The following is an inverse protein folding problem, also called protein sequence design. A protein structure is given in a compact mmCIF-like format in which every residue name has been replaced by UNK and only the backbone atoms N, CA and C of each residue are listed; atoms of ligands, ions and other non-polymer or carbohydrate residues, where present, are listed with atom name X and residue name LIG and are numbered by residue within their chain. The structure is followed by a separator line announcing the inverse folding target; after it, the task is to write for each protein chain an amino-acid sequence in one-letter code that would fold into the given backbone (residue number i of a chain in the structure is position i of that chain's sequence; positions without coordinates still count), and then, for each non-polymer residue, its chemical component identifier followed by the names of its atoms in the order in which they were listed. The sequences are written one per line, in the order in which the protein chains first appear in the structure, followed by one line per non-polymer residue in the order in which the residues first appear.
data_IF_681993170404
#
_entry.id   IF_681993170404
#
_cell.length_a   1.000
_cell.length_b   1.000
_cell.length_c   1.000
_cell.angle_alpha   90.00
_cell.angle_beta   90.00
_cell.angle_gamma   90.00
#
_symmetry.space_group_name_H-M   'P 1'
#
loop_
_entity.id
_entity.type
_entity.pdbx_description
1 polymer ?
#
# COMPACT_ATOMS: atom_id res chain seq x y z
N UNK A 1 79.71 41.21 9.88
CA UNK A 1 79.63 42.26 9.93
C UNK A 1 78.44 42.60 10.65
N UNK A 2 78.53 42.92 11.66
CA UNK A 2 77.96 44.09 12.04
C UNK A 2 76.20 44.52 11.56
N UNK A 3 75.53 44.83 12.61
CA UNK A 3 75.30 45.11 13.75
C UNK A 3 73.79 45.54 14.09
N UNK A 4 73.30 45.26 15.11
CA UNK A 4 72.34 46.30 16.50
C UNK A 4 70.79 46.77 15.53
N UNK A 5 70.20 46.16 16.70
CA UNK A 5 69.44 46.54 17.85
C UNK A 5 67.95 47.61 17.44
N UNK A 6 67.13 47.58 17.98
CA UNK A 6 65.95 48.56 18.61
C UNK A 6 64.98 47.62 19.04
N UNK A 7 64.69 47.87 20.60
CA UNK A 7 63.68 47.62 21.42
C UNK A 7 62.76 48.93 21.50
N UNK A 8 61.60 48.96 20.88
CA UNK A 8 59.92 49.34 21.85
C UNK A 8 59.21 49.06 22.05
N UNK A 9 59.13 48.27 23.33
CA UNK A 9 57.94 48.10 24.27
C UNK A 9 56.46 48.90 23.75
N UNK A 10 55.13 48.51 23.48
CA UNK A 10 53.63 48.99 24.25
C UNK A 10 52.72 47.88 24.31
N UNK A 11 52.40 48.23 26.03
CA UNK A 11 51.37 47.32 25.97
C UNK A 11 50.27 48.12 25.48
N UNK A 12 49.32 46.90 24.73
CA UNK A 12 47.64 47.12 24.92
C UNK A 12 46.95 46.35 25.41
N UNK A 13 45.97 46.51 26.19
CA UNK A 13 45.63 45.32 26.69
C UNK A 13 43.76 44.84 25.96
N UNK A 14 44.00 44.61 25.30
CA UNK A 14 42.56 43.98 24.43
C UNK A 14 42.09 42.93 25.21
N UNK A 15 40.48 43.42 25.93
CA UNK A 15 39.65 42.55 26.35
C UNK A 15 39.36 41.66 25.20
N UNK A 16 39.56 39.95 25.65
CA UNK A 16 38.73 38.82 25.06
C UNK A 16 37.72 38.91 25.81
N UNK A 17 36.92 39.68 24.93
CA UNK A 17 35.42 38.84 25.15
C UNK A 17 35.08 37.54 24.56
N UNK A 18 34.45 36.73 25.47
CA UNK A 18 33.98 35.35 25.50
C UNK A 18 32.47 35.55 25.31
N UNK A 19 32.56 35.22 23.63
CA UNK A 19 31.04 35.22 23.01
C UNK A 19 30.83 33.70 23.22
N UNK A 20 30.03 33.49 24.62
CA UNK A 20 29.04 31.99 24.65
C UNK A 20 28.52 32.15 23.83
N UNK A 21 28.06 31.54 22.23
CA UNK A 21 27.30 31.16 21.87
C UNK A 21 26.79 30.03 22.49
N UNK A 22 25.37 30.48 23.30
CA UNK A 22 24.47 29.26 23.58
C UNK A 22 23.62 28.89 21.85
N UNK A 23 24.51 27.53 21.88
CA UNK A 23 23.36 26.70 20.74
C UNK A 23 21.99 26.17 21.55
N UNK A 24 21.53 26.70 21.03
CA UNK A 24 20.23 26.35 21.72
C UNK A 24 20.10 25.20 20.37
N UNK A 25 20.06 24.25 21.52
CA UNK A 25 20.08 22.37 21.20
C UNK A 25 18.13 22.58 21.01
N UNK A 26 17.97 23.05 19.77
CA UNK A 26 15.94 22.27 19.35
C UNK A 26 16.15 21.34 19.64
N UNK A 27 15.21 21.12 21.14
CA UNK A 27 14.87 19.43 21.61
C UNK A 27 14.24 19.04 19.74
N UNK A 28 14.79 17.65 19.63
CA UNK A 28 14.18 16.86 18.75
C UNK A 28 12.62 17.13 18.92
N UNK A 29 11.54 17.80 18.04
CA UNK A 29 10.11 17.94 17.78
C UNK A 29 9.53 16.20 17.97
N UNK A 30 8.73 16.18 19.49
CA UNK A 30 8.78 15.11 19.94
C UNK A 30 7.73 14.56 18.51
N UNK A 31 8.09 13.42 17.81
CA UNK A 31 6.94 12.73 16.79
C UNK A 31 5.91 12.77 17.57
N UNK A 32 4.94 13.12 17.01
CA UNK A 32 3.29 13.05 17.82
C UNK A 32 3.45 11.84 17.51
N UNK A 33 2.93 11.41 18.53
CA UNK A 33 2.18 9.52 18.70
C UNK A 33 1.06 9.51 17.61
N UNK A 34 1.20 8.52 17.24
CA UNK A 34 0.20 8.30 16.25
C UNK A 34 -1.27 7.85 17.57
N UNK A 35 -2.26 8.56 17.13
CA UNK A 35 -3.34 7.40 17.70
C UNK A 35 -3.54 5.86 17.67
N UNK A 36 -3.01 5.39 17.11
CA UNK A 36 -2.63 4.08 17.18
C UNK A 36 -1.62 3.46 18.35
N UNK A 37 -0.46 4.06 18.21
CA UNK A 37 0.55 3.82 19.15
C UNK A 37 -0.12 4.52 21.07
N UNK A 38 -0.57 5.41 21.18
CA UNK A 38 -1.61 5.71 22.10
C UNK A 38 -2.42 4.80 22.73
N UNK A 39 -3.37 4.56 21.50
CA UNK A 39 -4.06 3.34 22.28
C UNK A 39 -3.60 2.07 22.39
N UNK A 40 -2.65 1.67 21.71
CA UNK A 40 -1.54 0.56 21.74
C UNK A 40 -1.19 0.64 23.11
N UNK A 41 -0.27 1.91 23.65
CA UNK A 41 0.05 1.69 25.35
C UNK A 41 -1.15 1.62 25.92
N UNK A 42 -2.72 2.38 25.92
CA UNK A 42 -3.24 2.06 26.94
C UNK A 42 -3.84 0.50 27.18
N UNK A 43 -4.37 -0.15 25.91
CA UNK A 43 -4.04 -1.96 25.85
C UNK A 43 -3.21 -2.40 27.12
N UNK A 44 -1.92 -1.71 26.40
CA UNK A 44 -0.77 -2.76 27.22
C UNK A 44 -0.66 -1.96 29.05
N UNK A 45 -1.11 -1.10 29.37
CA UNK A 45 -1.83 -0.55 30.71
C UNK A 45 -2.44 -1.40 30.72
N UNK A 46 -3.86 -1.84 30.06
CA UNK A 46 -4.90 -2.56 30.38
C UNK A 46 -4.56 -3.92 31.29
N UNK A 47 -3.31 -4.57 30.28
CA UNK A 47 -3.75 -5.75 30.50
C UNK A 47 -2.43 -5.85 31.53
N UNK A 48 -1.26 -4.95 32.07
CA UNK A 48 -0.62 -5.18 33.11
C UNK A 48 -1.35 -4.93 34.53
N UNK A 49 -2.58 -4.02 34.11
CA UNK A 49 -3.38 -4.05 35.44
C UNK A 49 -3.02 -2.74 36.10
N UNK A 50 -2.37 -1.45 34.92
CA UNK A 50 -2.01 -0.01 35.45
C UNK A 50 -2.81 0.81 34.94
N UNK A 51 -4.21 0.83 35.43
CA UNK A 51 -5.50 1.59 34.82
C UNK A 51 -5.54 3.06 34.70
N UNK A 52 -4.67 3.47 35.97
CA UNK A 52 -4.04 5.15 36.04
C UNK A 52 -3.41 5.25 34.89
N UNK A 53 -2.46 4.89 34.31
CA UNK A 53 -1.55 4.87 32.95
C UNK A 53 -2.45 4.82 31.94
N UNK A 54 -3.10 3.65 31.81
CA UNK A 54 -3.92 3.70 30.44
C UNK A 54 -4.91 4.69 30.93
N UNK A 55 -5.32 5.34 31.48
CA UNK A 55 -6.27 6.32 31.55
C UNK A 55 -5.74 7.96 31.03
N UNK A 56 -4.62 7.97 31.60
CA UNK A 56 -3.52 9.03 31.33
C UNK A 56 -3.20 8.73 29.74
N UNK A 57 -3.10 7.83 29.00
CA UNK A 57 -2.59 7.66 27.34
C UNK A 57 -4.66 7.66 27.16
N UNK A 58 -5.32 7.33 27.17
CA UNK A 58 -6.55 7.40 26.37
C UNK A 58 -6.75 9.35 26.74
N UNK A 59 -6.57 9.52 27.80
CA UNK A 59 -6.57 11.40 28.06
C UNK A 59 -5.82 11.85 27.00
N UNK A 60 -4.66 11.98 26.60
CA UNK A 60 -4.10 12.06 25.75
C UNK A 60 -3.92 11.98 24.54
N UNK A 61 -4.84 10.83 24.24
CA UNK A 61 -5.29 10.73 22.81
C UNK A 61 -6.65 11.39 22.60
N UNK A 62 -8.00 11.53 23.74
CA UNK A 62 -8.40 12.31 23.33
C UNK A 62 -8.71 14.32 22.92
N UNK A 63 -7.56 14.30 23.75
CA UNK A 63 -6.95 15.53 23.50
C UNK A 63 -6.37 15.62 21.93
N UNK A 64 -5.90 15.14 21.49
CA UNK A 64 -5.13 14.93 19.94
C UNK A 64 -6.44 14.82 19.16
N UNK A 65 -7.59 13.86 19.45
CA UNK A 65 -8.90 13.41 18.75
C UNK A 65 -9.51 13.63 19.60
N UNK A 66 -10.66 14.75 19.33
CA UNK A 66 -11.52 14.97 20.32
C UNK A 66 -12.91 13.87 20.04
N UNK A 67 -13.00 13.77 18.86
CA UNK A 67 -14.47 13.21 18.17
C UNK A 67 -13.91 11.19 18.08
N UNK A 68 -13.06 11.11 18.59
CA UNK A 68 -12.59 9.20 18.54
C UNK A 68 -13.50 8.66 19.85
N UNK A 69 -14.37 8.23 19.40
CA UNK A 69 -15.61 7.54 19.83
C UNK A 69 -15.10 6.64 20.69
N UNK A 70 -14.30 5.23 20.40
CA UNK A 70 -13.65 4.76 20.66
C UNK A 70 -13.02 4.75 21.79
N UNK A 71 -12.12 6.01 22.02
CA UNK A 71 -11.56 6.21 23.38
C UNK A 71 -12.50 6.91 23.87
N UNK A 72 -14.11 7.44 24.06
CA UNK A 72 -14.44 7.62 25.17
C UNK A 72 -15.03 6.48 25.95
N UNK A 73 -15.61 5.39 25.15
CA UNK A 73 -15.75 3.87 25.53
C UNK A 73 -15.07 3.54 26.66
N UNK A 74 -13.97 3.54 25.92
CA UNK A 74 -12.26 2.76 26.72
C UNK A 74 -12.53 3.56 28.26
N UNK A 75 -11.99 5.05 27.83
CA UNK A 75 -12.65 5.94 28.67
C UNK A 75 -13.59 5.28 29.65
N UNK A 76 -14.57 5.43 29.88
CA UNK A 76 -15.93 5.01 30.71
C UNK A 76 -15.47 3.80 31.09
N UNK A 77 -14.89 2.83 30.53
CA UNK A 77 -14.66 1.51 31.13
C UNK A 77 -13.74 1.82 32.42
N UNK A 78 -12.47 2.16 31.91
CA UNK A 78 -11.50 2.81 33.14
C UNK A 78 -12.12 3.36 34.54
N UNK A 79 -12.72 4.35 34.19
CA UNK A 79 -13.47 5.76 35.30
C UNK A 79 -14.28 4.14 36.29
N UNK A 80 -15.11 3.68 35.53
CA UNK A 80 -16.35 2.37 36.37
C UNK A 80 -15.39 1.49 36.89
N UNK A 81 -14.17 1.04 36.56
CA UNK A 81 -13.41 -0.05 37.26
C UNK A 81 -12.54 0.56 38.47
N UNK A 82 -12.69 1.52 38.81
CA UNK A 82 -12.65 2.24 39.73
C UNK A 82 -13.41 1.70 40.59
N UNK A 83 -14.39 1.76 40.61
CA UNK A 83 -15.45 1.39 41.52
C UNK A 83 -16.62 -0.03 41.64
N UNK A 84 -15.79 -0.52 40.73
CA UNK A 84 -16.59 -2.27 40.26
C UNK A 84 -15.94 -2.70 39.45
N UNK A 85 -16.03 -4.30 39.35
CA UNK A 85 -15.35 -4.88 38.40
C UNK A 85 -16.15 -4.35 37.08
N UNK A 86 -15.65 -4.88 36.08
CA UNK A 86 -16.30 -4.58 34.63
C UNK A 86 -16.63 -6.12 34.36
N UNK A 87 -18.36 -6.06 33.83
CA UNK A 87 -18.07 -7.80 33.03
C UNK A 87 -17.80 -8.31 31.45
N UNK A 88 -17.78 -6.31 30.98
CA UNK A 88 -17.62 -6.43 29.44
C UNK A 88 -16.80 -5.26 29.40
N UNK A 89 -15.97 -5.55 28.18
CA UNK A 89 -15.44 -4.15 27.40
C UNK A 89 -16.71 -3.50 26.65
N UNK A 90 -16.69 -2.40 27.17
CA UNK A 90 -17.56 -1.36 26.58
C UNK A 90 -18.80 -1.20 27.54
N UNK A 91 -18.98 -1.19 28.84
CA UNK A 91 -19.94 -1.24 29.71
C UNK A 91 -20.96 -0.26 29.59
N UNK A 92 -21.83 0.09 28.70
CA UNK A 92 -22.58 0.90 28.67
C UNK A 92 -24.22 0.15 28.28
N UNK A 93 -24.55 -0.09 29.08
CA UNK A 93 -26.32 -1.27 29.60
C UNK A 93 -27.36 -0.58 28.52
N UNK A 94 -26.76 0.77 28.55
CA UNK A 94 -28.55 1.73 28.26
C UNK A 94 -27.86 2.16 26.58
N UNK A 95 -26.77 1.85 25.97
CA UNK A 95 -26.13 2.30 24.53
C UNK A 95 -27.08 1.27 23.30
N UNK A 96 -27.16 1.65 22.45
CA UNK A 96 -27.41 1.35 21.41
C UNK A 96 -26.45 -0.23 21.01
N UNK A 97 -27.13 -1.18 21.20
CA UNK A 97 -26.11 -2.77 20.72
C UNK A 97 -25.55 -2.70 19.73
N UNK A 98 -25.24 -1.85 18.52
CA UNK A 98 -25.04 -2.21 17.22
C UNK A 98 -23.74 -1.46 17.19
N UNK A 99 -23.87 0.03 17.79
CA UNK A 99 -22.83 0.78 17.76
C UNK A 99 -21.71 0.27 18.94
N UNK A 100 -21.96 -0.41 19.81
CA UNK A 100 -21.10 -0.95 20.52
C UNK A 100 -20.55 -2.28 20.36
N UNK A 101 -20.95 -2.82 19.76
CA UNK A 101 -20.53 -4.14 18.66
C UNK A 101 -19.74 -3.51 17.73
N UNK A 102 -19.64 -2.24 16.72
CA UNK A 102 -18.86 -1.78 16.02
C UNK A 102 -17.71 -1.18 16.29
N UNK A 103 -17.78 -0.56 18.38
CA UNK A 103 -16.60 -0.13 19.00
C UNK A 103 -15.90 -0.88 19.55
N UNK A 104 -16.52 -2.26 19.84
CA UNK A 104 -15.68 -3.64 19.80
C UNK A 104 -15.10 -4.35 18.63
N UNK A 105 -15.69 -4.44 17.87
CA UNK A 105 -14.66 -5.02 16.75
C UNK A 105 -13.65 -3.78 16.53
N UNK A 106 -14.05 -2.88 16.44
CA UNK A 106 -12.60 -1.71 16.47
C UNK A 106 -11.57 -2.14 17.08
N UNK A 107 -11.87 -1.87 17.90
CA UNK A 107 -10.82 -2.52 19.43
C UNK A 107 -10.32 -2.90 19.20
N UNK A 108 -11.11 -4.50 18.75
CA UNK A 108 -10.18 -6.02 18.84
C UNK A 108 -9.02 -5.73 17.46
N UNK A 109 -9.60 -5.26 16.55
CA UNK A 109 -8.62 -5.56 15.07
C UNK A 109 -7.83 -4.41 15.70
N UNK A 110 -7.39 -2.82 16.19
CA UNK A 110 -6.49 -2.46 16.50
C UNK A 110 -5.77 -3.01 17.72
N UNK A 111 -6.07 -3.71 18.25
CA UNK A 111 -5.51 -4.50 19.45
C UNK A 111 -4.37 -5.80 18.82
N UNK A 112 -5.06 -5.88 17.80
CA UNK A 112 -4.09 -7.07 17.05
C UNK A 112 -3.06 -6.91 16.23
N UNK A 113 -3.74 -5.55 15.64
CA UNK A 113 -2.49 -4.59 15.23
C UNK A 113 -1.63 -4.30 15.77
N UNK A 114 -1.52 -4.04 16.68
CA UNK A 114 -0.83 -3.46 17.75
C UNK A 114 0.30 -4.88 18.09
N UNK A 115 -0.25 -5.57 18.39
CA UNK A 115 0.26 -6.64 19.00
C UNK A 115 1.37 -7.69 17.78
N UNK A 116 0.31 -7.90 16.75
CA UNK A 116 0.89 -8.87 15.73
C UNK A 116 1.19 -7.92 14.89
N UNK A 117 2.08 -6.66 14.92
CA UNK A 117 2.85 -5.93 13.89
C UNK A 117 3.72 -7.03 13.23
N UNK A 118 3.56 -6.63 11.31
CA UNK A 118 4.70 -7.60 10.82
C UNK A 118 5.83 -7.10 10.86
N UNK A 119 7.10 -8.21 11.36
CA UNK A 119 8.17 -8.04 11.07
C UNK A 119 9.34 -7.09 10.10
N UNK A 120 10.22 -6.33 10.46
CA UNK A 120 10.70 -5.16 9.68
C UNK A 120 11.33 -5.37 8.38
N UNK A 121 11.80 -7.06 8.40
CA UNK A 121 12.60 -7.85 7.55
C UNK A 121 11.53 -8.58 6.85
N UNK A 122 9.76 -8.72 7.26
CA UNK A 122 9.01 -9.05 6.15
C UNK A 122 8.65 -8.11 4.66
N UNK A 123 8.14 -8.38 3.94
CA UNK A 123 7.65 -7.61 2.78
C UNK A 123 6.17 -8.79 2.27
N UNK A 124 5.18 -7.34 1.59
CA UNK A 124 4.15 -8.24 0.99
C UNK A 124 4.71 -8.85 0.19
N UNK A 125 3.70 -10.34 -0.42
CA UNK A 125 4.13 -10.68 -1.37
C UNK A 125 3.91 -10.50 -2.73
N UNK A 126 3.10 -9.27 -2.80
CA UNK A 126 2.50 -8.87 -3.90
C UNK A 126 3.17 -7.70 -4.51
N UNK A 127 4.39 -7.38 -3.41
CA UNK A 127 4.90 -5.91 -4.34
C UNK A 127 6.30 -6.87 -4.81
N UNK A 128 6.14 -7.14 -5.69
CA UNK A 128 7.44 -8.25 -6.41
C UNK A 128 8.37 -7.15 -6.93
N UNK A 129 8.12 -5.86 -7.76
CA UNK A 129 8.89 -4.69 -8.43
C UNK A 129 8.19 -3.77 -8.50
N UNK A 130 8.67 -2.94 -8.68
CA UNK A 130 8.43 -1.09 -8.33
C UNK A 130 9.23 -0.59 -9.43
N UNK A 131 8.42 0.04 -10.58
CA UNK A 131 9.64 0.60 -11.32
C UNK A 131 10.03 2.12 -11.05
N UNK A 132 10.70 2.37 -11.07
CA UNK A 132 11.86 3.76 -10.81
C UNK A 132 10.88 4.93 -10.00
N UNK A 133 10.03 4.92 -11.09
CA UNK A 133 8.57 6.27 -11.38
C UNK A 133 8.00 6.43 -9.97
N UNK A 134 7.40 5.15 -9.81
CA UNK A 134 6.68 4.38 -9.29
C UNK A 134 7.55 4.60 -7.11
N UNK A 135 7.40 5.50 -7.04
CA UNK A 135 8.15 6.05 -5.81
C UNK A 135 7.17 5.40 -3.99
N UNK A 136 6.07 5.53 -4.20
CA UNK A 136 5.07 4.62 -3.03
C UNK A 136 4.54 3.93 -3.56
N UNK A 137 3.86 2.96 -2.78
CA UNK A 137 2.91 1.56 -2.81
C UNK A 137 1.82 1.36 -2.15
N UNK A 138 0.79 1.10 -1.96
CA UNK A 138 -0.55 0.76 -1.20
C UNK A 138 -0.32 -0.86 -0.90
N UNK A 139 -0.96 -0.97 0.02
CA UNK A 139 -1.46 -3.04 0.57
C UNK A 139 -2.07 -2.36 1.48
N UNK A 140 -3.53 -3.45 0.65
CA UNK A 140 -4.62 -2.98 2.17
C UNK A 140 -4.76 -4.41 2.70
N UNK A 141 -4.88 -5.01 3.65
CA UNK A 141 -5.68 -5.93 4.29
C UNK A 141 -6.57 -5.63 5.23
N UNK A 142 -7.77 -6.29 4.36
CA UNK A 142 -9.24 -6.36 4.79
C UNK A 142 -9.17 -6.85 5.93
N UNK A 143 -8.89 -8.15 6.64
CA UNK A 143 -8.43 -9.00 7.86
C UNK A 143 -8.56 -8.41 8.85
N UNK A 144 -7.58 -7.68 8.73
CA UNK A 144 -6.62 -6.57 9.58
C UNK A 144 -6.79 -4.97 9.94
N UNK A 145 -8.07 -4.98 8.53
CA UNK A 145 -8.04 -3.59 8.43
C UNK A 145 -7.11 -2.77 9.04
N UNK A 146 -6.05 -3.05 7.65
CA UNK A 146 -4.96 -2.26 7.52
C UNK A 146 -4.52 -1.64 5.98
N UNK A 147 -4.20 -0.66 6.37
CA UNK A 147 -3.51 -0.41 4.72
C UNK A 147 -2.10 0.49 5.24
N UNK A 148 -0.87 -0.41 4.56
CA UNK A 148 0.45 -0.40 4.69
C UNK A 148 0.99 0.83 3.66
N UNK A 149 1.88 1.50 3.75
CA UNK A 149 2.33 2.12 2.93
C UNK A 149 4.35 1.85 2.22
N UNK A 150 4.92 1.60 1.34
CA UNK A 150 5.67 1.40 1.34
C UNK A 150 6.39 2.10 0.24
N UNK A 151 7.55 2.48 0.49
CA UNK A 151 8.47 3.02 -0.68
C UNK A 151 9.30 2.31 -1.31
N UNK A 152 9.24 2.64 -2.43
CA UNK A 152 10.56 2.08 -3.93
C UNK A 152 12.10 2.62 -3.34
N UNK A 153 12.70 1.44 -3.10
CA UNK A 153 13.85 1.46 -2.99
C UNK A 153 14.85 0.77 -3.49
N UNK A 154 14.99 1.39 -5.04
CA UNK A 154 15.98 0.79 -6.19
C UNK A 154 15.16 -0.99 -5.97
N UNK A 155 13.65 -0.70 -6.28
CA UNK A 155 13.02 -1.93 -6.77
C UNK A 155 12.54 -2.11 -5.79
N UNK A 156 12.82 -1.85 -4.41
CA UNK A 156 12.70 -3.11 -3.11
C UNK A 156 11.52 -2.29 -2.53
N UNK A 157 10.61 -2.89 -1.54
CA UNK A 157 9.54 -2.13 -0.87
C UNK A 157 10.07 -2.27 0.57
N UNK A 158 10.23 -0.87 1.13
CA UNK A 158 10.39 -0.49 2.49
C UNK A 158 9.66 0.29 3.11
N UNK A 159 8.91 -0.52 4.18
CA UNK A 159 7.80 0.07 4.96
C UNK A 159 8.54 1.55 5.81
N UNK A 160 6.81 1.94 5.44
CA UNK A 160 7.16 3.39 5.51
C UNK A 160 6.50 3.48 6.85
N UNK A 161 4.81 3.46 6.75
CA UNK A 161 3.65 3.33 7.82
C UNK A 161 2.69 2.39 7.32
N UNK A 162 1.65 2.22 8.38
CA UNK A 162 0.71 1.75 8.84
C UNK A 162 -0.49 2.62 9.15
N UNK A 163 -2.16 2.38 8.26
CA UNK A 163 -2.99 2.88 9.09
C UNK A 163 -4.29 1.97 9.39
N UNK A 164 -5.44 2.36 10.25
CA UNK A 164 -6.52 1.91 10.57
C UNK A 164 -7.06 2.12 9.36
N UNK A 165 -7.85 1.25 8.77
CA UNK A 165 -8.67 1.67 7.80
C UNK A 165 -10.04 0.98 7.88
N UNK A 166 -11.47 1.44 7.51
CA UNK A 166 -12.64 0.63 7.45
C UNK A 166 -13.17 0.37 6.42
N UNK A 167 -13.65 -1.13 5.39
CA UNK A 167 -13.06 -1.50 4.09
C UNK A 167 -15.25 -1.91 4.13
N UNK A 168 -15.67 -2.65 3.04
CA UNK A 168 -16.48 -2.98 2.66
C UNK A 168 -17.19 -4.01 3.32
N UNK A 169 -18.36 -3.53 4.25
CA UNK A 169 -19.51 -4.01 5.26
C UNK A 169 -19.65 -5.44 4.64
N UNK A 170 -19.75 -6.13 3.43
CA UNK A 170 -19.63 -7.53 3.17
C UNK A 170 -18.18 -8.34 2.92
N UNK A 171 -16.89 -7.25 3.10
CA UNK A 171 -15.69 -8.46 3.13
C UNK A 171 -15.79 -7.83 1.70
N UNK A 172 -14.36 -8.51 1.49
CA UNK A 172 -13.25 -8.85 -0.25
C UNK A 172 -14.38 -9.38 -1.23
N UNK A 173 -13.77 -9.82 -2.35
CA UNK A 173 -14.10 -10.03 -3.27
C UNK A 173 -15.56 -9.74 -4.05
N UNK A 174 -15.29 -8.10 -4.41
CA UNK A 174 -16.49 -7.21 -5.38
C UNK A 174 -16.48 -7.93 -6.40
N UNK A 175 -18.06 -8.27 -6.89
CA UNK A 175 -18.21 -8.80 -8.14
C UNK A 175 -18.79 -8.01 -8.62
N UNK A 176 -20.07 -7.12 -8.07
CA UNK A 176 -20.69 -6.64 -8.81
C UNK A 176 -21.10 -4.89 -8.22
N UNK A 177 -21.84 -4.13 -8.67
CA UNK A 177 -22.00 -2.79 -8.29
C UNK A 177 -23.10 -2.75 -7.07
N UNK A 178 -22.95 -2.26 -6.02
CA UNK A 178 -23.86 -2.32 -5.31
C UNK A 178 -23.73 -4.15 -4.06
N UNK A 179 -22.73 -4.17 -4.64
CA UNK A 179 -22.59 -5.58 -3.24
C UNK A 179 -21.97 -5.35 -2.19
N UNK A 180 -21.54 -3.77 -1.53
CA UNK A 180 -21.05 -3.71 -0.37
C UNK A 180 -19.70 -4.37 0.06
N UNK A 181 -19.22 -4.66 -1.13
CA UNK A 181 -17.63 -5.32 -1.06
C UNK A 181 -16.46 -4.66 -1.50
N UNK A 182 -15.54 -4.37 -0.85
CA UNK A 182 -13.77 -4.23 -1.11
C UNK A 182 -13.25 -5.00 -2.22
N UNK A 183 -13.41 -4.42 -3.46
CA UNK A 183 -12.30 -5.27 -4.53
C UNK A 183 -10.90 -6.06 -4.12
N UNK A 184 -10.99 -7.19 -4.58
CA UNK A 184 -9.50 -7.95 -4.00
C UNK A 184 -8.82 -7.69 -5.67
N UNK A 185 -7.65 -7.27 -5.63
CA UNK A 185 -6.62 -7.23 -6.59
C UNK A 185 -5.52 -6.19 -6.83
N UNK A 186 -5.09 -6.01 -8.09
CA UNK A 186 -3.85 -4.90 -8.19
C UNK A 186 -4.28 -3.94 -8.95
N UNK A 187 -4.80 -2.88 -8.16
CA UNK A 187 -5.26 -1.28 -9.02
C UNK A 187 -3.85 -0.20 -8.74
N UNK A 188 -4.07 1.38 -8.91
CA UNK A 188 -3.80 2.26 -9.36
C UNK A 188 -4.43 3.45 -8.78
N UNK A 189 -4.27 4.48 -8.11
CA UNK A 189 -4.64 5.87 -7.81
C UNK A 189 -5.16 6.39 -9.18
N UNK A 190 -6.02 7.25 -9.64
CA UNK A 190 -6.38 7.43 -11.02
C UNK A 190 -6.75 9.26 -10.63
N UNK A 191 -6.99 9.63 -9.82
CA UNK A 191 -7.28 10.99 -9.63
C UNK A 191 -7.14 11.40 -8.00
N UNK A 192 -7.01 12.59 -7.88
CA UNK A 192 -7.16 13.15 -6.43
C UNK A 192 -8.60 14.13 -6.61
N UNK A 193 -9.39 14.14 -5.66
CA UNK A 193 -10.60 14.83 -5.24
C UNK A 193 -10.44 15.62 -4.46
N UNK A 194 -10.13 17.07 -4.22
CA UNK A 194 -10.49 18.05 -3.22
C UNK A 194 -11.13 18.02 -2.60
N UNK A 195 -11.16 17.90 -1.09
CA UNK A 195 -12.47 18.32 0.07
C UNK A 195 -13.31 19.14 -0.88
N UNK A 196 -13.22 20.22 -1.24
CA UNK A 196 -13.98 21.42 -1.76
C UNK A 196 -15.10 21.15 -2.80
N UNK A 197 -14.71 19.66 -3.07
CA UNK A 197 -15.46 19.36 -4.43
C UNK A 197 -16.22 18.04 -3.94
N UNK A 198 -16.68 17.74 -2.76
CA UNK A 198 -16.69 16.25 -1.92
C UNK A 198 -17.50 17.45 -1.40
N UNK A 199 -19.16 16.06 -0.64
CA UNK A 199 -20.12 16.12 0.35
C UNK A 199 -18.77 15.83 1.83
N UNK A 200 -19.25 16.65 3.16
CA UNK A 200 -18.29 16.23 4.39
C UNK A 200 -18.06 14.20 4.38
N UNK A 201 -19.05 13.50 3.76
CA UNK A 201 -19.07 12.29 4.00
C UNK A 201 -17.40 11.66 3.39
N UNK A 202 -17.31 12.78 2.74
CA UNK A 202 -15.82 12.03 2.21
C UNK A 202 -14.20 12.53 2.95
N UNK A 203 -14.93 13.21 3.90
CA UNK A 203 -13.77 13.68 4.77
C UNK A 203 -12.70 15.02 4.53
N UNK A 204 -11.52 14.51 4.27
CA UNK A 204 -10.35 15.63 3.54
C UNK A 204 -10.09 15.55 2.50
N UNK A 205 -10.92 14.16 1.82
CA UNK A 205 -10.73 14.57 0.25
C UNK A 205 -10.76 12.64 -0.33
N UNK A 206 -10.45 12.28 -1.79
CA UNK A 206 -10.94 11.05 -2.14
C UNK A 206 -9.42 10.62 -3.18
N UNK A 207 -9.67 9.83 -3.71
CA UNK A 207 -8.47 9.31 -4.15
C UNK A 207 -9.16 7.72 -4.76
N UNK A 208 -9.79 7.65 -6.32
CA UNK A 208 -10.48 6.84 -6.75
C UNK A 208 -9.58 5.76 -7.39
N UNK A 209 -9.43 4.70 -7.40
CA UNK A 209 -8.59 3.90 -8.01
C UNK A 209 -9.33 2.99 -8.98
N UNK A 210 -8.67 2.24 -10.01
CA UNK A 210 -9.01 1.85 -11.20
C UNK A 210 -9.25 0.51 -11.32
N UNK A 211 -10.78 0.48 -10.08
CA UNK A 211 -11.59 -0.65 -10.17
C UNK A 211 -12.82 -0.16 -11.27
N UNK A 212 -13.10 -1.09 -12.00
CA UNK A 212 -12.16 -2.30 -12.31
C UNK A 212 -11.68 -2.44 -13.10
N UNK A 213 -10.65 -3.12 -13.09
CA UNK A 213 -9.47 -3.44 -14.14
C UNK A 213 -9.07 -4.30 -15.09
N UNK A 214 -8.35 -4.71 -16.07
CA UNK A 214 -8.81 -5.30 -17.06
C UNK A 214 -9.01 -6.72 -16.72
N UNK A 215 -8.62 -7.38 -15.28
CA UNK A 215 -8.70 -8.73 -14.83
C UNK A 215 -9.99 -8.72 -14.74
N UNK A 216 -10.47 -7.71 -14.26
CA UNK A 216 -12.06 -7.55 -13.16
C UNK A 216 -12.87 -8.02 -14.36
N UNK A 217 -12.83 -7.01 -15.34
CA UNK A 217 -13.44 -6.55 -16.62
C UNK A 217 -13.79 -8.34 -17.27
N UNK A 218 -12.44 -8.98 -17.68
CA UNK A 218 -12.11 -10.29 -18.42
C UNK A 218 -12.84 -11.46 -17.40
N UNK A 219 -13.20 -11.43 -16.05
CA UNK A 219 -13.92 -12.07 -15.08
C UNK A 219 -15.40 -11.80 -15.13
N UNK A 220 -16.28 -10.27 -15.71
CA UNK A 220 -17.26 -10.24 -15.63
C UNK A 220 -17.29 -9.28 -14.48
N UNK A 221 -16.42 -8.58 -13.59
CA UNK A 221 -16.56 -8.19 -12.47
C UNK A 221 -17.11 -6.93 -13.07
N UNK A 222 -18.21 -6.20 -12.61
CA UNK A 222 -18.17 -4.89 -12.90
C UNK A 222 -18.68 -3.56 -11.23
N UNK A 223 -18.89 -2.30 -11.59
CA UNK A 223 -18.98 -1.75 -10.93
C UNK A 223 -18.51 -0.44 -10.95
N UNK A 224 -18.35 0.60 -9.59
CA UNK A 224 -17.02 1.77 -10.05
C UNK A 224 -17.09 2.79 -8.71
N UNK A 225 -16.59 3.41 -8.64
CA UNK A 225 -16.56 4.46 -7.51
C UNK A 225 -16.10 4.15 -6.41
N UNK A 226 -15.19 2.80 -5.93
CA UNK A 226 -14.10 2.48 -5.29
C UNK A 226 -12.72 3.33 -4.87
N UNK A 227 -12.95 3.97 -3.82
CA UNK A 227 -12.12 5.35 -3.58
C UNK A 227 -11.17 4.43 -2.19
N UNK A 228 -10.01 5.85 -1.81
CA UNK A 228 -9.70 5.72 -0.62
C UNK A 228 -9.83 7.30 -0.45
N UNK A 229 -10.85 7.42 0.93
CA UNK A 229 -11.35 8.95 1.21
C UNK A 229 -10.90 8.37 2.54
N UNK A 230 -11.28 9.72 3.22
CA UNK A 230 -11.61 9.95 4.43
C UNK A 230 -12.87 10.10 5.55
N UNK A 231 -12.79 10.63 6.58
CA UNK A 231 -14.18 10.32 7.50
C UNK A 231 -14.91 11.62 7.53
N UNK A 232 -16.42 11.59 7.80
CA UNK A 232 -17.27 12.65 8.24
C UNK A 232 -16.04 13.99 9.04
N UNK A 233 -16.42 15.07 9.31
CA UNK A 233 -15.90 15.86 10.28
C UNK A 233 -15.50 15.77 11.83
N UNK A 234 -17.10 14.96 11.83
CA UNK A 234 -17.85 14.81 13.02
C UNK A 234 -17.17 13.58 13.93
N UNK A 235 -16.70 12.34 12.82
CA UNK A 235 -16.03 11.22 13.04
C UNK A 235 -14.30 10.67 13.00
N UNK A 236 -13.90 10.66 14.01
CA UNK A 236 -12.46 10.01 13.78
C UNK A 236 -12.30 8.88 12.55
N UNK A 237 -13.10 7.75 12.98
CA UNK A 237 -12.53 6.59 12.68
C UNK A 237 -14.12 5.97 12.50
N UNK A 238 -14.88 4.59 11.42
CA UNK A 238 -15.56 3.87 11.27
C UNK A 238 -15.46 2.21 11.58
N UNK A 239 -16.21 1.48 12.28
CA UNK A 239 -15.60 0.33 12.35
C UNK A 239 -15.30 -0.59 10.83
N UNK A 240 -14.58 -1.21 11.29
CA UNK A 240 -13.50 -1.64 10.62
C UNK A 240 -14.55 -2.26 9.31
N UNK A 241 -15.27 -2.68 8.88
CA UNK A 241 -16.73 -3.12 8.00
C UNK A 241 -17.62 -1.99 8.05
N UNK A 242 -17.66 -0.93 7.95
CA UNK A 242 -18.75 0.20 7.66
C UNK A 242 -19.13 0.85 6.18
N UNK A 243 -17.91 0.51 5.80
CA UNK A 243 -18.07 1.23 4.11
C UNK A 243 -18.78 0.22 2.84
N UNK A 244 -19.82 0.86 1.65
CA UNK A 244 -20.10 0.23 0.60
C UNK A 244 -19.03 -0.25 -0.17
N UNK A 245 -17.85 -0.50 0.32
CA UNK A 245 -16.78 -1.03 -0.78
C UNK A 245 -15.69 -0.03 -0.57
N UNK A 246 -15.52 1.24 -0.53
CA UNK A 246 -14.51 2.10 -0.50
C UNK A 246 -13.40 1.87 1.12
N UNK A 247 -12.16 2.22 0.62
CA UNK A 247 -11.02 2.02 2.16
C UNK A 247 -10.72 3.29 2.41
N UNK A 248 -11.71 3.42 4.04
CA UNK A 248 -12.10 4.83 4.38
C UNK A 248 -10.86 4.99 5.65
N UNK A 249 -10.45 6.12 5.86
CA UNK A 249 -9.53 6.30 6.58
C UNK A 249 -9.77 7.34 7.61
N UNK A 250 -9.00 7.67 8.77
CA UNK A 250 -9.02 8.92 9.52
C UNK A 250 -8.95 9.94 8.45
N UNK A 251 -9.04 11.41 8.90
CA UNK A 251 -8.97 12.35 7.75
C UNK A 251 -7.27 13.22 8.18
N UNK A 252 -6.65 12.42 9.30
CA UNK A 252 -5.27 13.05 9.55
C UNK A 252 -4.72 11.92 8.67
N UNK A 253 -4.53 10.84 8.90
CA UNK A 253 -4.34 9.30 8.13
C UNK A 253 -4.74 9.70 6.42
N UNK A 254 -5.54 10.17 6.02
CA UNK A 254 -5.48 10.27 4.35
C UNK A 254 -4.61 11.20 4.20
N UNK A 255 -4.61 12.53 4.98
CA UNK A 255 -3.53 13.99 4.44
C UNK A 255 -2.40 13.21 4.67
N UNK A 256 -1.86 12.84 5.65
CA UNK A 256 -0.31 12.36 5.49
C UNK A 256 -0.11 11.12 4.16
N UNK A 257 -1.13 10.33 4.03
CA UNK A 257 -0.82 9.61 2.75
C UNK A 257 -0.67 10.73 1.18
N UNK A 258 -1.79 11.32 1.50
CA UNK A 258 -2.05 12.11 -0.16
C UNK A 258 -1.01 12.72 -0.22
N UNK A 259 -0.11 13.19 0.48
CA UNK A 259 1.15 13.67 -0.20
C UNK A 259 2.15 12.99 -0.45
N UNK A 260 2.35 11.73 -0.57
CA UNK A 260 2.76 10.15 -1.43
C UNK A 260 2.20 9.53 -2.33
N UNK A 261 0.74 10.37 -2.71
CA UNK A 261 0.24 9.69 -4.06
C UNK A 261 1.31 10.15 -5.11
N UNK A 262 0.83 9.29 -6.06
CA UNK A 262 0.96 10.07 -7.93
C UNK A 262 -0.33 9.60 -8.37
N UNK A 263 -0.51 10.44 -9.11
CA UNK A 263 -1.50 9.87 -9.85
C UNK A 263 -1.63 9.04 -11.51
N UNK A 264 -2.00 7.88 -11.30
CA UNK A 264 -1.96 6.94 -12.39
C UNK A 264 -0.74 6.19 -12.33
N UNK A 265 0.17 6.16 -11.26
CA UNK A 265 1.42 5.84 -10.66
C UNK A 265 1.67 5.02 -9.66
N UNK A 266 0.48 5.15 -8.21
CA UNK A 266 0.98 4.83 -6.90
C UNK A 266 -0.07 3.45 -6.96
N UNK A 267 0.29 2.18 -7.08
CA UNK A 267 0.04 0.77 -7.18
C UNK A 267 -0.92 1.05 -5.76
N UNK A 268 -1.82 0.21 -5.60
CA UNK A 268 -2.84 -0.14 -4.64
C UNK A 268 -3.49 -1.57 -4.73
N UNK A 269 -2.43 -2.63 -4.20
CA UNK A 269 -2.93 -4.12 -4.16
C UNK A 269 -3.90 -3.97 -2.75
N UNK A 270 -5.15 -4.65 -3.15
CA UNK A 270 -5.63 -4.75 -2.02
C UNK A 270 -6.18 -6.69 -1.83
N UNK A 271 -5.82 -6.74 -1.01
CA UNK A 271 -6.28 -7.96 0.07
C UNK A 271 -6.86 -8.74 0.85
N UNK A 272 -7.06 -9.92 1.21
CA UNK A 272 -8.34 -9.91 2.02
C UNK A 272 -7.32 -10.27 3.30
N UNK A 273 -6.01 -10.70 3.38
CA UNK A 273 -5.16 -11.29 4.15
C UNK A 273 -4.00 -11.48 3.08
N UNK A 274 -3.17 -10.07 3.83
CA UNK A 274 -1.52 -9.87 3.42
C UNK A 274 -0.63 -11.38 3.36
N UNK A 275 -0.06 -11.68 2.61
CA UNK A 275 0.91 -12.41 2.72
C UNK A 275 2.32 -11.70 2.96
N UNK A 276 3.02 -12.59 3.85
CA UNK A 276 4.15 -12.12 4.25
C UNK A 276 5.45 -12.82 3.71
N UNK A 277 6.49 -12.31 3.09
CA UNK A 277 8.02 -13.28 2.48
C UNK A 277 8.65 -12.66 3.43
N UNK A 278 9.63 -13.47 3.43
CA UNK A 278 11.30 -13.23 4.34
C UNK A 278 11.52 -12.45 2.57
N UNK A 279 12.83 -11.51 2.77
CA UNK A 279 13.34 -10.95 1.77
C UNK A 279 14.08 -12.01 1.03
N UNK A 280 14.65 -12.88 1.10
CA UNK A 280 15.34 -13.97 0.42
C UNK A 280 14.11 -14.88 -0.34
N UNK A 281 13.00 -15.02 0.38
CA UNK A 281 11.62 -15.68 -0.52
C UNK A 281 11.45 -14.39 -1.82
N UNK A 282 11.31 -13.36 -1.09
CA UNK A 282 10.73 -12.36 -1.60
C UNK A 282 11.51 -12.61 -3.14
N UNK A 283 12.73 -12.21 -2.75
CA UNK A 283 14.24 -12.38 -4.30
C UNK A 283 14.58 -13.42 -4.86
N UNK A 284 13.73 -14.33 -3.86
CA UNK A 284 13.67 -15.81 -5.09
C UNK A 284 12.50 -15.91 -5.89
N UNK A 285 11.15 -15.31 -5.49
CA UNK A 285 10.08 -15.44 -6.02
C UNK A 285 9.78 -14.56 -7.73
N UNK A 286 10.75 -13.46 -6.82
CA UNK A 286 11.22 -12.15 -8.02
C UNK A 286 11.89 -12.53 -9.55
N UNK A 287 12.91 -13.10 -8.97
CA UNK A 287 13.87 -13.99 -9.38
C UNK A 287 13.62 -14.73 -10.64
N UNK A 288 12.75 -15.51 -10.09
CA UNK A 288 11.97 -16.73 -10.80
C UNK A 288 11.11 -16.34 -11.85
N UNK A 289 10.68 -15.12 -11.67
CA UNK A 289 9.88 -14.81 -12.64
C UNK A 289 10.86 -13.53 -13.72
N UNK A 290 11.68 -12.79 -13.50
CA UNK A 290 12.35 -12.24 -14.60
C UNK A 290 13.27 -13.71 -15.71
N UNK A 291 13.68 -14.63 -14.61
CA UNK A 291 14.00 -15.45 -15.96
C UNK A 291 13.59 -15.98 -16.97
N UNK A 292 12.27 -15.99 -16.31
CA UNK A 292 10.77 -16.45 -17.27
C UNK A 292 10.82 -15.51 -18.29
N UNK A 293 10.71 -14.47 -17.76
CA UNK A 293 10.16 -13.35 -18.89
C UNK A 293 11.44 -13.33 -19.81
N UNK A 294 12.95 -13.09 -19.23
CA UNK A 294 14.05 -12.88 -20.48
C UNK A 294 14.16 -14.55 -21.43
N UNK A 295 13.64 -15.34 -20.67
CA UNK A 295 13.65 -17.06 -21.69
C UNK A 295 12.23 -16.32 -23.08
N UNK A 296 11.24 -15.71 -22.58
CA UNK A 296 10.37 -15.54 -23.34
C UNK A 296 10.82 -14.63 -24.43
N UNK A 297 11.57 -13.65 -23.64
CA UNK A 297 12.17 -12.81 -25.06
C UNK A 297 13.24 -12.95 -25.68
N UNK A 298 14.18 -13.69 -25.23
CA UNK A 298 15.14 -14.82 -25.95
C UNK A 298 14.39 -15.55 -26.94
N UNK A 299 13.53 -16.50 -26.56
CA UNK A 299 12.79 -16.89 -27.42
C UNK A 299 11.70 -16.56 -28.77
N UNK A 300 11.69 -15.67 -28.56
CA UNK A 300 10.78 -14.37 -29.49
C UNK A 300 11.89 -14.33 -30.44
N UNK A 301 12.92 -13.25 -30.21
CA UNK A 301 14.40 -13.33 -30.49
C UNK A 301 14.76 -14.31 -31.50
N UNK A 302 14.20 -15.35 -31.02
CA UNK A 302 15.38 -16.33 -31.73
C UNK A 302 14.31 -16.92 -33.36
N UNK A 303 13.05 -16.00 -33.77
CA UNK A 303 12.35 -16.79 -34.39
C UNK A 303 11.86 -17.92 -34.31
N UNK A 304 12.25 -18.79 -33.49
CA UNK A 304 11.50 -20.16 -33.03
C UNK A 304 10.67 -20.20 -32.70
N UNK A 305 9.26 -19.88 -33.50
CA UNK A 305 7.77 -19.59 -32.79
C UNK A 305 7.24 -20.38 -32.04
N UNK A 306 7.22 -21.80 -32.19
CA UNK A 306 7.13 -22.50 -31.51
C UNK A 306 7.70 -22.73 -29.91
N UNK A 307 8.90 -22.45 -30.03
CA UNK A 307 9.50 -22.71 -28.55
C UNK A 307 8.57 -21.30 -27.89
N UNK A 308 8.20 -19.84 -28.72
CA UNK A 308 7.98 -18.87 -28.08
C UNK A 308 6.11 -18.91 -27.79
N UNK A 309 5.81 -19.86 -28.41
CA UNK A 309 4.62 -20.12 -28.01
C UNK A 309 4.40 -21.47 -27.18
N UNK A 310 5.17 -21.84 -26.35
CA UNK A 310 5.49 -22.42 -25.12
C UNK A 310 5.31 -21.62 -23.98
N UNK A 311 5.64 -20.36 -23.57
CA UNK A 311 5.32 -19.31 -22.89
C UNK A 311 3.48 -19.15 -22.92
N UNK A 312 2.80 -19.28 -23.33
CA UNK A 312 1.27 -18.68 -23.70
C UNK A 312 0.65 -20.32 -22.80
N UNK A 313 -0.18 -19.63 -21.87
CA UNK A 313 -1.66 -20.86 -21.85
C UNK A 313 -2.54 -21.21 -22.87
N UNK A 314 -2.98 -22.34 -22.71
CA UNK A 314 -3.81 -22.68 -23.49
C UNK A 314 -5.09 -21.73 -22.89
N UNK A 315 -5.06 -21.38 -22.28
CA UNK A 315 -6.45 -20.29 -22.01
C UNK A 315 -6.25 -18.80 -22.50
N UNK A 316 -5.17 -18.56 -22.94
CA UNK A 316 -4.38 -17.15 -23.26
C UNK A 316 -5.69 -16.56 -24.27
N UNK A 317 -5.68 -15.66 -24.10
CA UNK A 317 -6.47 -14.28 -24.84
C UNK A 317 -5.85 -12.99 -24.83
N UNK A 318 -5.69 -12.44 -26.09
CA UNK A 318 -5.79 -10.85 -26.20
C UNK A 318 -7.07 -10.28 -25.98
N UNK A 319 -6.99 -8.96 -26.33
CA UNK A 319 -8.30 -7.92 -26.38
C UNK A 319 -9.09 -8.78 -27.21
N UNK A 320 -8.78 -9.34 -28.79
CA UNK A 320 -9.48 -9.82 -29.80
C UNK A 320 -9.18 -10.76 -30.39
N UNK A 321 -8.21 -11.77 -29.46
CA UNK A 321 -7.81 -13.05 -30.28
C UNK A 321 -8.17 -13.96 -29.10
N UNK A 322 -8.75 -15.03 -29.23
CA UNK A 322 -8.21 -16.30 -28.17
C UNK A 322 -6.86 -17.25 -28.73
N UNK A 323 -6.74 -17.85 -28.14
CA UNK A 323 -5.03 -18.59 -27.89
C UNK A 323 -4.75 -19.27 -29.68
N UNK A 324 -5.74 -19.91 -30.17
CA UNK A 324 -5.66 -20.86 -31.73
C UNK A 324 -5.56 -19.40 -33.02
N UNK A 325 -5.92 -17.85 -32.07
CA UNK A 325 -5.89 -17.06 -33.34
C UNK A 325 -4.88 -16.34 -33.23
N UNK A 326 -4.43 -16.53 -31.90
CA UNK A 326 -3.08 -15.48 -31.58
C UNK A 326 -1.86 -16.82 -32.10
N UNK A 327 -1.74 -17.92 -32.14
CA UNK A 327 -1.06 -18.64 -32.71
C UNK A 327 -0.73 -18.74 -33.87
N UNK A 328 -2.25 -19.07 -34.50
CA UNK A 328 -2.07 -18.59 -36.56
C UNK A 328 -1.35 -16.98 -36.43
N UNK A 329 -1.69 -16.19 -36.14
CA UNK A 329 -1.59 -14.58 -36.52
C UNK A 329 -0.14 -14.56 -35.73
N UNK A 330 0.30 -14.97 -35.13
CA UNK A 330 2.20 -14.87 -34.79
C UNK A 330 3.30 -16.12 -35.55
N UNK A 331 2.79 -17.11 -35.47
CA UNK A 331 3.08 -18.54 -37.34
C UNK A 331 3.37 -17.14 -38.39
N UNK A 332 1.73 -16.90 -38.74
CA UNK A 332 2.46 -15.47 -39.36
C UNK A 332 3.11 -14.52 -39.74
N UNK A 333 3.19 -14.12 -38.98
CA UNK A 333 3.88 -12.79 -38.91
C UNK A 333 5.33 -12.81 -38.76
N UNK A 334 5.67 -14.24 -37.78
CA UNK A 334 7.62 -14.20 -37.46
C UNK A 334 7.90 -14.76 -38.69
N UNK A 335 7.19 -16.15 -39.96
CA UNK A 335 7.52 -16.28 -40.99
C UNK A 335 8.28 -15.68 -41.90
N UNK A 336 7.68 -14.15 -41.54
CA UNK A 336 8.27 -13.21 -42.31
C UNK A 336 9.15 -12.52 -41.60
N UNK A 337 9.84 -12.55 -40.85
CA UNK A 337 10.91 -11.98 -40.09
C UNK A 337 12.38 -12.64 -40.85
N UNK A 338 13.72 -11.95 -41.04
CA UNK A 338 14.41 -12.23 -40.86
C UNK A 338 15.50 -12.65 -40.00
N UNK A 339 14.94 -11.11 -38.98
CA UNK A 339 15.31 -10.91 -37.51
C UNK A 339 14.52 -10.27 -36.72
N UNK A 340 14.54 -10.64 -35.21
CA UNK A 340 13.47 -9.83 -33.93
C UNK A 340 14.36 -9.37 -32.91
N UNK A 341 14.51 -7.86 -32.39
CA UNK A 341 15.20 -7.54 -31.90
C UNK A 341 13.88 -6.99 -30.33
N UNK A 342 14.29 -7.14 -29.40
CA UNK A 342 13.29 -6.37 -28.52
C UNK A 342 14.49 -6.10 -27.22
N UNK A 343 14.02 -4.99 -26.45
CA UNK A 343 14.73 -4.00 -25.60
C UNK A 343 13.34 -4.04 -25.04
N UNK A 344 13.21 -4.23 -23.35
CA UNK A 344 12.40 -4.25 -22.44
C UNK A 344 12.92 -3.90 -21.43
N UNK A 345 12.37 -2.58 -21.11
CA UNK A 345 12.38 -1.72 -19.82
C UNK A 345 11.75 -0.88 -19.06
N UNK A 346 11.83 -0.56 -18.07
CA UNK A 346 10.81 -0.13 -16.81
C UNK A 346 9.29 -0.94 -16.49
N UNK A 347 10.09 -2.28 -15.88
CA UNK A 347 9.27 -3.22 -15.63
C UNK A 347 8.66 -2.78 -14.30
N UNK A 348 7.62 -2.98 -13.89
CA UNK A 348 6.60 -3.24 -12.80
C UNK A 348 5.75 -4.99 -12.24
N UNK A 349 5.87 -5.41 -11.32
CA UNK A 349 5.32 -6.55 -10.94
C UNK A 349 4.33 -7.06 -9.65
N UNK A 350 3.48 -7.05 -10.27
CA UNK A 350 2.42 -7.04 -8.80
C UNK A 350 1.45 -8.65 -8.67
N UNK A 351 2.06 -9.30 -7.59
CA UNK A 351 1.10 -10.35 -7.71
C UNK A 351 -0.06 -10.21 -7.44
N UNK A 352 -0.97 -10.70 -8.14
CA UNK A 352 -2.76 -10.49 -7.44
C UNK A 352 -2.72 -11.50 -6.26
N UNK A 353 -3.33 -10.63 -5.42
CA UNK A 353 -4.01 -11.24 -4.39
C UNK A 353 -5.15 -11.89 -4.53
N UNK A 354 -5.38 -13.35 -4.19
CA UNK A 354 -6.49 -14.33 -4.27
C UNK A 354 -5.85 -15.61 -4.58
N UNK A 355 -6.79 -16.64 -4.74
CA UNK A 355 -6.36 -18.10 -5.17
C UNK A 355 -5.30 -18.71 -6.33
N UNK A 356 -5.94 -17.62 -7.38
CA UNK A 356 -5.12 -18.05 -8.48
C UNK A 356 -3.23 -17.57 -8.77
N UNK A 357 -2.64 -17.88 -8.57
CA UNK A 357 -1.22 -17.28 -9.03
C UNK A 357 -0.83 -16.64 -9.84
N UNK A 358 -1.20 -15.60 -9.98
CA UNK A 358 -1.36 -14.42 -11.07
C UNK A 358 -0.92 -13.62 -10.74
N UNK A 359 0.36 -13.12 -11.70
CA UNK A 359 1.21 -12.21 -11.62
C UNK A 359 0.96 -10.87 -12.95
N UNK A 360 0.47 -9.22 -12.89
CA UNK A 360 0.92 -8.36 -13.52
C UNK A 360 2.13 -7.56 -13.96
N UNK A 361 2.11 -8.15 -14.99
CA UNK A 361 3.68 -7.46 -15.42
C UNK A 361 3.31 -6.38 -16.52
N UNK A 362 4.13 -5.28 -16.35
CA UNK A 362 3.79 -4.19 -17.08
C UNK A 362 5.11 -3.63 -17.27
N UNK A 363 5.43 -3.33 -18.65
CA UNK A 363 6.70 -2.44 -19.37
C UNK A 363 7.05 -1.72 -20.48
N UNK A 364 7.50 -0.52 -20.68
CA UNK A 364 7.97 -0.76 -22.05
C UNK A 364 9.12 -1.48 -23.22
N UNK A 365 8.30 -1.75 -23.99
CA UNK A 365 8.68 -2.65 -25.05
C UNK A 365 8.95 -1.87 -26.41
N UNK A 366 10.77 -1.73 -26.45
CA UNK A 366 11.08 -1.28 -27.80
C UNK A 366 11.33 -2.95 -29.12
N UNK A 367 10.63 -2.70 -29.76
CA UNK A 367 10.39 -3.91 -30.72
C UNK A 367 11.03 -3.61 -32.03
N UNK A 368 12.38 -3.77 -32.95
CA UNK A 368 12.30 -3.79 -33.66
C UNK A 368 12.68 -5.27 -34.62
N UNK A 369 12.45 -4.84 -36.33
CA UNK A 369 12.50 -5.93 -37.03
C UNK A 369 13.35 -5.74 -38.59
N UNK A 370 13.59 -6.57 -39.17
CA UNK A 370 13.63 -6.23 -40.51
C UNK A 370 12.39 -5.16 -41.26
N UNK A 371 11.09 -5.63 -40.83
CA UNK A 371 10.11 -4.45 -41.22
C UNK A 371 9.25 -3.80 -40.94
N UNK A 372 9.31 -4.00 -39.17
CA UNK A 372 8.64 -3.12 -38.37
C UNK A 372 9.36 -2.58 -36.94
N UNK A 373 9.53 -1.53 -36.63
CA UNK A 373 9.66 -0.94 -35.74
C UNK A 373 8.63 -0.10 -34.36
N UNK A 374 8.58 -0.70 -33.57
CA UNK A 374 7.11 -0.15 -32.58
C UNK A 374 7.76 0.35 -31.10
N UNK A 375 7.57 0.96 -30.52
CA UNK A 375 7.59 1.19 -29.26
C UNK A 375 6.31 1.42 -28.44
N UNK A 376 6.04 0.58 -27.12
CA UNK A 376 4.68 0.57 -26.50
C UNK A 376 4.70 0.29 -24.95
N UNK A 377 4.03 0.64 -24.27
CA UNK A 377 3.76 -0.13 -23.11
C UNK A 377 2.70 -1.24 -22.74
N UNK A 378 3.19 -2.68 -22.49
CA UNK A 378 2.49 -3.59 -22.67
C UNK A 378 2.76 -4.56 -21.28
N UNK A 379 1.39 -4.83 -21.04
CA UNK A 379 0.99 -5.78 -19.80
C UNK A 379 0.21 -6.69 -20.22
N UNK A 380 1.24 -7.83 -19.40
CA UNK A 380 1.02 -9.28 -19.28
C UNK A 380 0.24 -9.57 -17.84
N UNK A 381 -0.71 -10.87 -17.97
CA UNK A 381 -0.77 -11.61 -17.01
C UNK A 381 -0.17 -12.74 -17.08
N UNK A 382 0.96 -13.45 -15.91
CA UNK A 382 1.31 -14.34 -15.72
C UNK A 382 0.87 -15.49 -14.86
N UNK A 383 0.39 -16.82 -15.01
CA UNK A 383 -0.63 -17.67 -14.23
C UNK A 383 1.03 -18.71 -13.96
N UNK A 384 0.76 -19.68 -12.96
CA UNK A 384 1.62 -20.92 -13.28
C UNK A 384 0.45 -22.14 -13.02
N UNK A 385 0.69 -23.02 -14.12
CA UNK A 385 0.34 -23.86 -14.55
C UNK A 385 1.25 -25.19 -14.80
N UNK A 386 0.95 -26.52 -13.99
CA UNK A 386 2.02 -27.42 -13.55
C UNK A 386 3.08 -26.62 -13.20
N UNK A 387 3.73 -26.09 -12.16
CA UNK A 387 4.82 -25.18 -12.02
C UNK A 387 5.48 -24.58 -12.79
N UNK A 388 5.00 -24.31 -14.16
CA UNK A 388 5.88 -23.36 -14.76
C UNK A 388 4.58 -22.40 -14.73
N UNK A 389 5.49 -21.05 -15.21
CA UNK A 389 4.80 -19.65 -15.69
C UNK A 389 4.27 -19.56 -17.38
N UNK A 390 3.26 -18.88 -17.13
CA UNK A 390 2.74 -18.76 -18.41
C UNK A 390 1.76 -17.29 -18.52
N UNK A 391 1.66 -16.93 -19.70
CA UNK A 391 0.91 -15.82 -20.28
C UNK A 391 -0.31 -16.41 -20.61
N UNK A 392 -0.86 -16.15 -19.72
CA UNK A 392 -2.97 -15.93 -19.74
C UNK A 392 -3.12 -14.58 -20.60
N UNK A 393 -2.88 -13.42 -20.35
CA UNK A 393 -3.11 -12.25 -21.42
C UNK A 393 -2.05 -11.28 -21.63
N UNK A 394 -2.50 -10.87 -22.83
CA UNK A 394 -1.40 -9.95 -23.24
C UNK A 394 -2.17 -9.09 -23.67
N UNK A 395 -1.43 -7.04 -23.52
CA UNK A 395 -2.73 -5.96 -24.07
C UNK A 395 -1.56 -5.12 -24.06
N UNK A 396 -2.19 -3.56 -24.64
CA UNK A 396 -1.53 -2.56 -23.83
C UNK A 396 -1.42 -2.05 -22.46
N UNK A 397 -0.47 -1.63 -22.17
CA UNK A 397 -0.03 -1.51 -20.35
C UNK A 397 -1.02 0.19 -20.01
#
# INVERSE_FOLDING_TARGET
MQLRRGLFNTLIAGVLGLASAFFLAAAPARADQSADDLLGKAFEEIENNRLDQALNHIEALLRAKPNFRLAYLIKGDLLLARGRALETFGNAPHGPSDRLDDLRAEALVRLHAYRDRPSQDRVPRYLMQMRADQRYAIVVDNKRSRLYLYQNENGRPRFVADYYISTGKRGGEKTREGDEKTPVGVYHVTASLPKNKLSDFYGSGAFPISYPNVWDKRHGRNGHGIWLHGTPSDTYSRAPRASNGCVVLANADLDALSNKLQIGLTPVIISEQVEWLSLDDWDAERNALNAEIERWRSDWESRDTERYLTHYSKKFSADRENYAEWVRHKRQVNSGKSWIKLNLSNFSMFRNPGKDELVVVTFDQDYRSNNLSNTMKKRQYWTKEGGKWRIIYEGAG
#
